data_IF_211131130170
#
_entry.id   IF_211131130170
#
_cell.length_a   1.000
_cell.length_b   1.000
_cell.length_c   1.000
_cell.angle_alpha   90.00
_cell.angle_beta   90.00
_cell.angle_gamma   90.00
#
_symmetry.space_group_name_H-M   'P 1'
#
loop_
_entity.id
_entity.type
_entity.pdbx_description
1 polymer ?
#
# COMPACT_ATOMS: atom_id res chain seq x y z
N UNK A 1 -25.26 7.86 -21.88
CA UNK A 1 -25.00 6.39 -21.24
C UNK A 1 -23.63 6.29 -21.12
N UNK A 2 -23.22 6.08 -22.97
CA UNK A 2 -21.79 6.19 -23.24
C UNK A 2 -20.53 6.71 -22.24
N UNK A 3 -20.98 8.22 -22.65
CA UNK A 3 -19.86 8.72 -22.01
C UNK A 3 -19.39 8.46 -20.39
N UNK A 4 -20.48 8.18 -19.68
CA UNK A 4 -20.29 7.61 -18.23
C UNK A 4 -19.46 6.77 -18.27
N UNK A 5 -19.75 5.47 -19.19
CA UNK A 5 -19.25 4.10 -19.46
C UNK A 5 -17.26 4.36 -19.69
N UNK A 6 -16.91 4.91 -20.78
CA UNK A 6 -16.19 5.53 -21.33
C UNK A 6 -15.20 6.28 -20.71
N UNK A 7 -15.75 7.30 -19.82
CA UNK A 7 -15.11 7.79 -18.96
C UNK A 7 -14.80 6.98 -17.32
N UNK A 8 -15.62 5.50 -17.35
CA UNK A 8 -15.08 5.08 -16.06
C UNK A 8 -14.10 4.05 -16.47
N UNK A 9 -14.04 3.38 -17.85
CA UNK A 9 -12.90 3.01 -18.39
C UNK A 9 -11.77 3.30 -18.68
N UNK A 10 -11.67 4.96 -18.75
CA UNK A 10 -10.57 5.58 -18.78
C UNK A 10 -10.04 5.65 -16.72
N UNK A 11 -10.76 5.78 -15.94
CA UNK A 11 -10.67 5.65 -14.94
C UNK A 11 -10.20 4.64 -14.09
N UNK A 12 -10.34 3.52 -14.44
CA UNK A 12 -9.50 2.86 -14.46
C UNK A 12 -8.47 2.44 -14.81
N UNK A 13 -7.89 3.01 -16.20
CA UNK A 13 -6.69 3.30 -16.83
C UNK A 13 -5.80 4.06 -15.90
N UNK A 14 -5.72 4.86 -14.57
CA UNK A 14 -5.05 5.88 -13.89
C UNK A 14 -4.14 5.07 -12.91
N UNK A 15 -5.33 3.96 -12.43
CA UNK A 15 -4.56 2.79 -11.49
C UNK A 15 -2.64 2.03 -12.33
N UNK A 16 -3.91 2.09 -13.83
CA UNK A 16 -2.63 0.76 -14.56
C UNK A 16 -1.61 1.82 -15.35
N UNK A 17 -2.21 2.87 -15.52
CA UNK A 17 -0.80 4.17 -15.75
C UNK A 17 0.67 4.29 -14.53
N UNK A 18 -0.51 4.44 -13.27
CA UNK A 18 0.33 4.75 -12.03
C UNK A 18 1.34 3.78 -11.90
N UNK A 19 0.90 1.88 -11.94
CA UNK A 19 2.27 0.80 -11.65
C UNK A 19 2.97 0.99 -12.78
N UNK A 20 2.52 1.61 -14.54
CA UNK A 20 3.68 1.46 -15.65
C UNK A 20 4.73 2.79 -15.04
N UNK A 21 4.20 3.81 -14.63
CA UNK A 21 5.18 4.42 -14.01
C UNK A 21 5.99 4.32 -12.91
N UNK A 22 5.46 3.66 -12.19
CA UNK A 22 6.24 2.91 -11.41
C UNK A 22 6.98 2.03 -10.99
N UNK A 23 6.90 0.97 -12.12
CA UNK A 23 8.00 0.15 -12.81
C UNK A 23 8.93 0.99 -13.64
N UNK A 24 8.97 2.29 -14.27
CA UNK A 24 9.58 3.11 -14.64
C UNK A 24 10.36 3.75 -13.92
N UNK A 25 10.61 3.68 -12.50
CA UNK A 25 10.80 4.82 -11.28
C UNK A 25 10.42 6.02 -11.78
N UNK A 26 9.51 6.64 -12.48
CA UNK A 26 8.92 7.86 -12.71
C UNK A 26 8.07 8.08 -11.73
N UNK A 27 8.27 8.03 -10.06
CA UNK A 27 7.67 8.10 -9.03
C UNK A 27 6.21 9.28 -8.82
N UNK A 28 7.14 10.49 -9.19
CA UNK A 28 6.53 11.94 -9.24
C UNK A 28 5.20 11.73 -10.30
N UNK A 29 5.13 10.61 -12.03
CA UNK A 29 3.77 10.67 -12.25
C UNK A 29 3.43 9.52 -11.68
N UNK A 30 3.76 8.36 -11.21
CA UNK A 30 3.22 7.56 -10.43
C UNK A 30 2.13 7.92 -9.83
N UNK A 31 2.41 8.54 -8.78
CA UNK A 31 1.81 9.59 -7.42
C UNK A 31 0.95 10.24 -8.12
N UNK A 32 0.93 11.56 -9.39
CA UNK A 32 -0.15 11.89 -10.07
C UNK A 32 -1.45 11.17 -10.31
N UNK A 33 -0.92 9.60 -11.03
CA UNK A 33 -1.91 8.75 -11.49
C UNK A 33 -2.42 8.16 -10.11
N UNK A 34 -2.18 7.64 -9.12
CA UNK A 34 -2.43 7.12 -8.11
C UNK A 34 -3.15 7.77 -7.65
N UNK A 35 -3.31 9.45 -7.25
CA UNK A 35 -3.96 10.60 -6.73
C UNK A 35 -5.23 10.46 -7.27
N UNK A 36 -5.47 10.42 -8.71
CA UNK A 36 -5.66 10.50 -9.85
C UNK A 36 -7.54 9.58 -9.93
N UNK A 37 -6.66 8.15 -9.43
CA UNK A 37 -7.41 6.61 -9.26
C UNK A 37 -8.31 6.54 -7.84
N UNK A 38 -7.31 7.13 -6.90
CA UNK A 38 -8.16 7.41 -5.86
C UNK A 38 -9.20 8.76 -5.68
N UNK A 39 -9.17 9.90 -5.89
CA UNK A 39 -10.11 10.73 -6.32
C UNK A 39 -11.44 10.40 -7.08
N UNK A 40 -11.32 9.87 -8.22
CA UNK A 40 -12.33 9.53 -9.07
C UNK A 40 -13.13 8.00 -9.10
N UNK A 41 -12.30 6.90 -8.44
CA UNK A 41 -13.18 6.14 -8.43
C UNK A 41 -12.93 5.33 -6.91
N UNK A 42 -12.21 5.96 -6.01
CA UNK A 42 -11.68 5.68 -4.38
C UNK A 42 -11.03 4.32 -5.17
N UNK A 43 -10.15 4.19 -5.76
CA UNK A 43 -9.48 2.80 -5.97
C UNK A 43 -8.64 2.50 -4.96
N UNK A 44 -8.76 1.10 -4.40
CA UNK A 44 -8.28 0.66 -2.94
C UNK A 44 -7.30 0.03 -3.29
N UNK A 45 -6.81 -0.44 -4.93
CA UNK A 45 -5.44 -0.52 -5.01
C UNK A 45 -3.95 0.17 -5.04
N UNK A 46 -5.32 1.47 -5.52
CA UNK A 46 -4.45 2.81 -5.97
C UNK A 46 -3.62 3.05 -4.39
N UNK A 47 -4.80 3.16 -3.44
CA UNK A 47 -3.90 3.36 -2.24
C UNK A 47 -2.68 2.51 -1.34
N UNK A 48 -3.46 1.18 -1.80
CA UNK A 48 -1.75 0.32 -1.65
C UNK A 48 -0.40 0.69 -1.93
N UNK A 49 -0.22 1.11 -3.42
CA UNK A 49 0.64 1.00 -4.13
C UNK A 49 1.28 2.63 -3.83
N UNK A 50 0.75 3.47 -3.65
CA UNK A 50 0.76 4.71 -3.49
C UNK A 50 1.16 4.37 -1.94
N UNK A 51 1.02 4.05 -0.80
CA UNK A 51 1.50 3.27 0.47
C UNK A 51 3.34 2.93 -0.01
N UNK A 52 3.15 1.91 -1.29
CA UNK A 52 4.39 1.12 -1.68
C UNK A 52 5.13 2.25 -2.08
N UNK A 53 4.84 3.30 -2.86
CA UNK A 53 5.60 4.59 -3.33
C UNK A 53 6.17 5.00 -2.34
N UNK A 54 5.19 5.76 -1.52
CA UNK A 54 5.95 6.89 -0.43
C UNK A 54 7.15 5.58 0.71
N UNK A 55 6.59 4.24 1.06
CA UNK A 55 7.75 4.18 1.51
C UNK A 55 8.82 3.82 0.75
N UNK A 56 8.87 3.19 -0.64
CA UNK A 56 10.30 3.59 -1.00
C UNK A 56 10.90 4.91 -1.27
N UNK A 57 9.79 5.69 -1.32
CA UNK A 57 10.64 7.41 -1.12
C UNK A 57 11.07 7.87 0.36
N UNK A 58 11.24 6.92 1.42
CA UNK A 58 11.19 6.71 2.17
C UNK A 58 10.04 8.00 3.81
N UNK A 59 9.33 8.00 2.75
CA UNK A 59 8.28 9.21 3.33
C UNK A 59 7.48 8.15 4.16
N UNK A 60 8.00 7.61 5.22
CA UNK A 60 7.42 6.56 6.00
C UNK A 60 6.06 7.05 6.35
N UNK A 61 5.73 7.89 7.27
CA UNK A 61 4.10 8.83 7.88
C UNK A 61 3.21 8.68 6.82
N UNK A 62 3.59 9.13 5.47
CA UNK A 62 2.58 9.31 4.50
C UNK A 62 2.29 7.48 3.90
N UNK A 63 2.96 6.97 3.48
CA UNK A 63 3.19 5.36 3.18
C UNK A 63 1.99 4.80 4.62
N UNK A 64 2.17 5.20 5.54
CA UNK A 64 0.94 4.49 6.95
C UNK A 64 -0.09 4.80 6.43
N UNK A 65 -0.52 6.05 6.60
CA UNK A 65 -1.70 7.10 5.79
C UNK A 65 -1.84 5.90 4.92
N UNK A 66 -1.38 6.17 3.59
CA UNK A 66 -1.87 5.27 2.74
C UNK A 66 -2.56 3.95 2.83
N UNK A 67 -1.27 3.03 3.83
CA UNK A 67 -1.74 1.86 3.99
C UNK A 67 -2.99 1.10 4.69
N UNK A 68 -3.48 2.49 5.91
CA UNK A 68 -3.85 2.56 6.61
C UNK A 68 -5.47 2.85 6.07
N UNK A 69 -5.46 3.45 5.17
CA UNK A 69 -6.58 3.95 4.05
C UNK A 69 -7.13 3.23 3.19
N UNK A 70 -6.03 2.25 2.82
CA UNK A 70 -6.64 0.67 1.82
C UNK A 70 -6.76 -0.58 2.65
N UNK A 71 -6.22 -0.84 4.00
CA UNK A 71 -7.17 -1.61 4.65
C UNK A 71 -8.42 -1.47 5.21
N UNK A 72 -8.61 0.20 5.46
CA UNK A 72 -10.33 0.77 6.27
C UNK A 72 -11.26 0.09 5.03
N UNK A 73 -10.75 0.04 3.70
CA UNK A 73 -11.65 -0.77 2.49
C UNK A 73 -11.74 -1.85 2.37
N UNK A 74 -10.66 -2.79 3.28
CA UNK A 74 -10.91 -3.96 2.81
C UNK A 74 -9.17 -4.69 2.00
N UNK A 75 -8.63 -3.69 2.10
CA UNK A 75 -7.50 -4.02 1.43
C UNK A 75 -6.48 -5.35 2.07
N UNK A 76 -6.50 -6.20 2.44
CA UNK A 76 -5.75 -7.27 3.07
C UNK A 76 -4.28 -7.42 2.62
N UNK A 77 -3.90 -6.94 1.63
CA UNK A 77 -2.65 -7.24 1.17
C UNK A 77 -1.34 -5.79 1.86
N UNK A 78 -2.39 -4.75 2.11
CA UNK A 78 -1.90 -3.68 2.97
C UNK A 78 -1.18 -3.66 4.29
N UNK A 79 -1.51 -4.80 4.92
CA UNK A 79 -0.89 -5.40 6.44
C UNK A 79 0.18 -5.51 6.13
N UNK A 80 1.03 -6.14 5.14
CA UNK A 80 2.86 -6.29 4.95
C UNK A 80 3.06 -4.72 4.91
N UNK A 81 2.85 -4.23 4.08
CA UNK A 81 3.09 -2.78 4.06
C UNK A 81 3.18 -2.03 5.07
N UNK A 82 2.08 -1.92 6.40
CA UNK A 82 1.96 -0.92 7.27
C UNK A 82 3.02 -1.67 8.33
N UNK A 83 3.38 -2.64 8.03
CA UNK A 83 3.69 -4.39 9.06
C UNK A 83 5.58 -3.45 9.08
N UNK A 84 5.74 -3.32 7.37
CA UNK A 84 7.57 -2.71 7.55
C UNK A 84 7.20 -1.28 7.78
N UNK A 85 6.37 -0.46 7.33
CA UNK A 85 6.98 0.88 8.13
C UNK A 85 6.66 1.17 9.10
N UNK A 86 6.28 0.78 9.94
CA UNK A 86 6.20 0.23 11.73
C UNK A 86 7.57 -0.64 11.77
N UNK A 87 8.31 -1.26 11.29
CA UNK A 87 9.26 -1.97 11.64
C UNK A 87 10.47 -0.95 11.12
N UNK A 88 10.23 -0.61 9.96
CA UNK A 88 11.59 0.60 9.89
C UNK A 88 11.61 1.49 10.67
N UNK A 89 10.43 2.31 11.28
CA UNK A 89 10.56 2.94 12.33
C UNK A 89 10.57 2.85 13.77
N UNK A 90 11.19 1.38 13.76
CA UNK A 90 11.46 0.75 14.80
C UNK A 90 10.25 0.61 15.97
N UNK A 91 8.81 0.79 15.64
CA UNK A 91 7.69 0.12 16.14
C UNK A 91 7.26 -0.63 16.40
N UNK A 92 8.13 -1.71 16.85
CA UNK A 92 7.86 -2.87 17.52
C UNK A 92 6.98 -3.59 17.55
N UNK A 93 6.33 -3.32 18.35
CA UNK A 93 5.08 -3.77 18.65
C UNK A 93 3.72 -3.50 17.90
N UNK A 94 3.39 -2.36 16.83
CA UNK A 94 2.92 -1.87 15.89
C UNK A 94 3.22 -2.95 14.50
N UNK A 95 4.44 -3.08 14.30
CA UNK A 95 5.02 -3.78 13.44
C UNK A 95 4.96 -5.53 13.64
N UNK A 96 4.64 -6.19 14.70
CA UNK A 96 4.24 -7.18 14.81
C UNK A 96 2.70 -7.14 15.26
N UNK A 97 1.92 -6.88 15.32
CA UNK A 97 0.83 -6.38 14.96
C UNK A 97 0.44 -6.73 13.66
N UNK A 98 0.94 -5.89 12.81
CA UNK A 98 0.37 -6.06 11.54
C UNK A 98 1.08 -7.64 10.83
N UNK A 99 2.64 -7.34 10.85
CA UNK A 99 3.17 -8.62 10.08
C UNK A 99 2.09 -9.92 10.59
N UNK A 100 2.09 -10.06 12.13
CA UNK A 100 1.24 -11.07 12.42
C UNK A 100 0.04 -11.55 11.46
N UNK A 101 -1.19 -10.66 11.52
CA UNK A 101 -2.03 -10.53 10.34
C UNK A 101 -1.76 -10.83 9.02
N UNK A 102 -0.69 -9.95 8.30
CA UNK A 102 -0.59 -10.60 7.25
C UNK A 102 0.00 -11.76 6.38
N UNK A 103 1.09 -12.27 7.71
CA UNK A 103 1.38 -14.20 7.96
C UNK A 103 0.18 -14.93 8.17
N UNK A 104 -0.66 -14.60 8.99
CA UNK A 104 -1.73 -15.25 9.35
C UNK A 104 -2.36 -15.38 8.26
N UNK A 105 -2.35 -14.60 6.80
CA UNK A 105 -3.12 -14.30 5.67
C UNK A 105 -2.05 -15.00 4.77
N UNK A 106 -1.00 -16.02 5.03
CA UNK A 106 0.08 -16.55 4.06
C UNK A 106 1.07 -16.03 3.84
N UNK A 107 1.61 -14.70 4.06
CA UNK A 107 2.56 -13.93 3.83
C UNK A 107 3.47 -14.17 4.35
N UNK A 108 5.06 -15.38 3.40
CA UNK A 108 5.86 -15.96 4.18
C UNK A 108 7.00 -14.43 4.31
N UNK A 109 6.84 -13.92 4.03
CA UNK A 109 7.68 -12.57 4.38
C UNK A 109 7.25 -11.89 5.21
N UNK A 110 6.63 -11.23 5.46
CA UNK A 110 5.82 -10.96 7.33
C UNK A 110 6.16 -12.07 8.22
N UNK A 111 5.58 -13.41 7.82
CA UNK A 111 5.82 -14.45 9.03
C UNK A 111 7.64 -14.54 9.41
N UNK A 112 8.16 -14.25 8.52
CA UNK A 112 9.58 -13.97 9.22
C UNK A 112 9.95 -12.98 9.97
N UNK A 113 9.86 -11.85 9.58
CA UNK A 113 9.52 -10.73 10.20
C UNK A 113 8.63 -10.88 11.71
N UNK A 114 7.88 -11.26 11.61
CA UNK A 114 7.20 -11.60 13.10
C UNK A 114 7.76 -12.56 13.70
N UNK A 115 8.48 -13.69 13.01
CA UNK A 115 9.28 -14.77 14.19
C UNK A 115 10.08 -13.95 14.91
N UNK A 116 11.35 -13.12 13.72
CA UNK A 116 12.48 -12.34 14.62
C UNK A 116 11.63 -11.31 15.60
N UNK A 117 10.36 -10.74 15.57
CA UNK A 117 9.85 -9.55 16.33
C UNK A 117 9.91 -10.50 17.52
N UNK A 118 8.79 -11.57 17.47
CA UNK A 118 8.50 -12.77 18.97
C UNK A 118 10.06 -13.39 19.84
N UNK A 119 11.13 -13.65 18.65
CA UNK A 119 12.39 -14.17 19.30
C UNK A 119 12.97 -12.43 20.02
N UNK A 120 12.65 -11.86 19.58
CA UNK A 120 13.47 -10.34 19.94
C UNK A 120 12.48 -10.05 21.67
N UNK A 121 11.14 -10.28 21.55
CA UNK A 121 10.34 -10.22 22.76
C UNK A 121 9.65 -9.20 22.62
N UNK A 122 9.56 -8.80 21.51
CA UNK A 122 8.15 -7.95 21.16
C UNK A 122 7.13 -8.58 21.12
#
# INVERSE_FOLDING_TARGET
MFLKAAQYGDVKAYYNLGVLYFQQKNYNKAEEMYLKAIKETDDINAYNNLGTLYYEQKKYDKAEQMYLQSIKRGNDMSYKGLGFVYYVQNRHSDAKKYLKIAADKGDQEAAGYYNELLKAGY
#
